data_IF_894935457935
#
_entry.id   IF_894935457935
#
_cell.length_a   1.000
_cell.length_b   1.000
_cell.length_c   1.000
_cell.angle_alpha   90.00
_cell.angle_beta   90.00
_cell.angle_gamma   90.00
#
_symmetry.space_group_name_H-M   'P 1'
#
loop_
_entity.id
_entity.type
_entity.pdbx_description
1 polymer ?
#
# COMPACT_ATOMS: atom_id res chain seq x y z
N UNK A 1 4.27 -32.40 -0.63
CA UNK A 1 3.48 -31.30 -1.01
C UNK A 1 4.15 -29.62 0.44
N UNK A 2 4.64 -29.10 -0.14
CA UNK A 2 5.26 -27.79 0.48
C UNK A 2 3.99 -27.07 0.94
N UNK A 3 3.47 -27.08 2.56
CA UNK A 3 2.21 -26.48 3.03
C UNK A 3 2.89 -25.30 3.06
N UNK A 4 1.73 -24.46 2.57
CA UNK A 4 2.04 -23.25 2.68
C UNK A 4 1.81 -22.42 4.20
N UNK A 5 2.96 -21.48 4.67
CA UNK A 5 3.49 -21.93 6.25
C UNK A 5 2.20 -21.04 6.71
N UNK A 6 1.90 -19.67 6.34
CA UNK A 6 0.67 -18.62 6.93
C UNK A 6 -0.44 -18.66 6.06
N UNK A 7 -0.98 -19.63 6.00
CA UNK A 7 -2.33 -19.77 5.77
C UNK A 7 -3.56 -18.97 6.52
N UNK A 8 -3.14 -19.22 8.03
CA UNK A 8 -4.34 -19.12 8.64
C UNK A 8 -4.18 -17.58 9.35
N UNK A 9 -2.86 -16.52 8.90
CA UNK A 9 -2.61 -15.62 9.33
C UNK A 9 -3.17 -14.49 8.73
N UNK A 10 -4.47 -13.68 9.72
CA UNK A 10 -4.74 -12.49 9.37
C UNK A 10 -4.54 -11.21 9.66
N UNK A 11 -3.72 -11.25 10.66
CA UNK A 11 -3.07 -10.00 10.88
C UNK A 11 -1.86 -10.35 11.52
N UNK A 12 -0.59 -9.13 10.66
CA UNK A 12 1.05 -9.10 10.25
C UNK A 12 1.06 -7.67 10.65
N UNK A 13 2.47 -7.79 11.67
CA UNK A 13 2.61 -6.07 12.48
C UNK A 13 3.93 -6.31 12.03
N UNK A 14 4.82 -5.61 11.63
CA UNK A 14 6.16 -5.78 11.39
C UNK A 14 6.50 -4.00 11.99
N UNK A 15 7.34 -4.14 13.16
CA UNK A 15 7.50 -2.58 13.88
C UNK A 15 8.90 -2.39 14.54
N UNK A 16 9.94 -1.59 14.51
CA UNK A 16 10.94 -1.19 14.61
C UNK A 16 12.30 -2.45 14.42
N UNK A 17 11.69 -3.12 13.49
CA UNK A 17 12.87 -4.00 12.89
C UNK A 17 14.07 -3.40 12.05
N UNK A 18 14.61 -3.40 13.28
CA UNK A 18 16.09 -1.89 12.79
C UNK A 18 17.05 -2.79 11.23
N UNK A 19 17.35 -3.56 11.16
CA UNK A 19 17.03 -5.02 9.34
C UNK A 19 16.81 -5.22 9.03
N UNK A 20 15.26 -5.11 8.99
CA UNK A 20 14.63 -5.49 8.01
C UNK A 20 14.98 -4.75 6.56
N UNK A 21 15.30 -5.71 5.43
CA UNK A 21 15.39 -5.51 4.50
C UNK A 21 13.74 -6.06 3.36
N UNK A 22 13.40 -6.73 3.87
CA UNK A 22 11.89 -7.12 2.69
C UNK A 22 11.32 -8.29 4.31
N UNK A 23 10.18 -7.64 3.68
CA UNK A 23 8.84 -8.57 4.70
C UNK A 23 9.04 -10.12 4.15
N UNK A 24 9.38 -10.49 3.16
CA UNK A 24 9.19 -11.67 2.59
C UNK A 24 10.43 -12.34 1.51
N UNK A 25 11.94 -13.14 2.18
CA UNK A 25 12.90 -13.35 1.02
C UNK A 25 12.56 -15.40 0.76
N UNK A 26 11.75 -15.80 1.34
CA UNK A 26 11.19 -17.26 0.76
C UNK A 26 10.75 -17.46 -0.73
N UNK A 27 10.58 -18.93 -0.61
CA UNK A 27 10.17 -19.03 -2.22
C UNK A 27 8.65 -18.56 -2.09
N UNK A 28 8.27 -18.38 -3.57
CA UNK A 28 6.99 -18.09 -3.49
C UNK A 28 5.99 -18.96 -3.38
N UNK A 29 6.35 -19.96 -3.66
CA UNK A 29 5.42 -21.36 -3.33
C UNK A 29 5.16 -21.19 -2.10
N UNK A 30 4.28 -21.67 -1.08
CA UNK A 30 4.41 -21.89 0.52
C UNK A 30 4.26 -20.38 1.12
N UNK A 31 4.33 -19.30 0.73
CA UNK A 31 3.86 -18.06 1.59
C UNK A 31 3.06 -17.94 2.89
N UNK A 32 1.74 -18.41 1.75
CA UNK A 32 0.55 -18.36 2.35
C UNK A 32 0.08 -17.52 3.37
N UNK A 33 -0.06 -16.11 2.51
CA UNK A 33 -1.33 -15.18 3.07
C UNK A 33 -1.99 -14.78 2.39
N UNK A 34 -2.81 -16.05 2.33
CA UNK A 34 -4.33 -15.66 1.28
C UNK A 34 -5.33 -15.09 2.15
N UNK A 35 -5.12 -15.61 3.73
CA UNK A 35 -6.30 -15.01 4.19
C UNK A 35 -5.64 -13.76 5.30
N UNK A 36 -4.60 -13.09 4.96
CA UNK A 36 -4.13 -11.54 5.54
C UNK A 36 -5.29 -10.14 5.26
N UNK A 37 -5.68 -9.95 6.34
CA UNK A 37 -6.68 -8.68 6.07
C UNK A 37 -5.55 -7.90 6.59
N UNK A 38 -4.78 -7.35 7.39
CA UNK A 38 -4.19 -6.30 7.82
C UNK A 38 -2.76 -6.68 8.13
N UNK A 39 -1.76 -5.46 7.85
CA UNK A 39 -0.84 -5.33 7.95
C UNK A 39 -0.09 -4.09 7.84
N UNK A 40 0.66 -3.87 9.23
CA UNK A 40 0.77 -2.92 9.68
C UNK A 40 2.03 -2.81 9.48
N UNK A 41 3.44 -1.58 8.92
CA UNK A 41 4.73 -1.94 8.95
C UNK A 41 5.65 -0.10 9.92
N UNK A 42 6.48 -0.46 10.24
CA UNK A 42 6.54 0.34 11.18
C UNK A 42 7.98 0.78 11.57
N UNK A 43 8.71 1.79 11.15
CA UNK A 43 9.87 2.23 11.92
C UNK A 43 10.98 0.96 11.17
N UNK A 44 10.81 0.80 10.20
CA UNK A 44 11.86 0.13 9.92
C UNK A 44 12.86 0.65 8.56
N UNK A 45 14.16 1.20 8.75
CA UNK A 45 14.84 1.93 8.78
C UNK A 45 15.63 1.29 7.05
N UNK A 46 15.74 0.04 7.14
CA UNK A 46 16.66 -0.49 6.05
C UNK A 46 15.41 -0.78 4.88
N UNK A 47 13.93 -1.17 4.86
CA UNK A 47 12.97 -1.31 4.12
C UNK A 47 12.98 -0.17 2.68
N UNK A 48 13.53 -1.22 2.00
CA UNK A 48 13.19 -0.47 0.39
C UNK A 48 11.78 -0.45 -0.28
N UNK A 49 10.85 -1.68 -0.15
CA UNK A 49 9.83 -1.89 -0.53
C UNK A 49 8.86 -2.66 0.15
N UNK A 50 7.69 -2.41 0.40
CA UNK A 50 6.43 -3.48 0.79
C UNK A 50 6.27 -4.84 0.48
N UNK A 51 5.60 -4.68 -0.92
CA UNK A 51 5.06 -5.49 -1.71
C UNK A 51 6.35 -5.94 -2.97
N UNK A 52 7.14 -7.47 -3.19
CA UNK A 52 7.60 -7.96 -3.80
C UNK A 52 6.26 -8.21 -4.86
N UNK A 53 6.29 -8.21 -6.07
CA UNK A 53 5.72 -8.55 -7.21
C UNK A 53 4.93 -9.96 -6.91
N UNK A 54 5.91 -11.23 -5.84
CA UNK A 54 5.67 -12.41 -5.66
C UNK A 54 4.52 -12.39 -4.31
N UNK A 55 4.56 -11.53 -3.68
CA UNK A 55 3.96 -11.09 -2.43
C UNK A 55 2.54 -10.58 -2.48
N UNK A 56 2.18 -10.00 -3.48
CA UNK A 56 1.37 -9.44 -4.23
C UNK A 56 0.28 -10.29 -4.36
N UNK A 57 0.59 -11.30 -5.08
CA UNK A 57 -0.61 -12.53 -5.14
C UNK A 57 -0.61 -13.12 -4.47
N UNK A 58 -0.29 -13.83 -3.17
CA UNK A 58 -0.84 -14.02 -1.98
C UNK A 58 -1.72 -13.06 -1.41
N UNK A 59 -1.98 -12.17 -1.70
CA UNK A 59 -2.50 -11.08 -0.50
C UNK A 59 -3.70 -10.45 -0.90
N UNK A 60 -4.58 -11.43 -1.68
CA UNK A 60 -5.92 -11.15 -2.05
C UNK A 60 -6.97 -10.87 -1.32
N UNK A 61 -6.60 -11.22 0.15
CA UNK A 61 -7.77 -10.58 0.87
C UNK A 61 -7.20 -9.62 2.03
N UNK A 62 -6.08 -8.93 1.62
CA UNK A 62 -5.87 -7.51 2.23
C UNK A 62 -6.89 -6.61 2.12
N UNK A 63 -6.94 -5.85 3.77
CA UNK A 63 -8.25 -4.93 3.64
C UNK A 63 -7.60 -3.78 4.06
N UNK A 64 -6.44 -3.90 4.56
CA UNK A 64 -5.56 -2.76 5.36
C UNK A 64 -4.57 -2.93 5.49
N UNK A 65 -3.73 -2.14 4.85
CA UNK A 65 -2.17 -1.27 4.91
C UNK A 65 -1.88 -0.31 5.67
N UNK A 66 -1.17 -0.61 6.60
CA UNK A 66 -0.54 0.81 7.39
C UNK A 66 0.61 0.53 7.21
N UNK A 67 2.07 1.44 6.68
CA UNK A 67 2.84 1.80 6.48
C UNK A 67 3.55 3.46 7.38
N UNK A 68 4.29 3.25 7.59
CA UNK A 68 5.00 4.41 8.68
C UNK A 68 6.10 4.47 9.17
N UNK A 69 6.46 5.79 9.16
CA UNK A 69 8.28 5.82 9.65
C UNK A 69 9.01 4.91 8.82
N UNK A 70 9.22 4.45 7.52
CA UNK A 70 10.21 4.21 6.79
C UNK A 70 11.07 4.57 5.96
N UNK A 71 11.92 5.41 6.61
CA UNK A 71 12.72 6.41 5.19
C UNK A 71 13.57 6.27 4.32
N UNK A 72 13.83 4.48 3.90
CA UNK A 72 14.10 4.25 2.77
C UNK A 72 13.00 3.67 1.92
N UNK A 73 11.61 3.44 1.97
CA UNK A 73 10.46 2.68 0.91
C UNK A 73 10.27 4.06 0.08
N UNK A 74 10.77 3.66 -1.32
CA UNK A 74 10.39 4.29 -2.35
C UNK A 74 9.05 3.92 -3.03
N UNK A 75 8.45 2.86 -3.12
CA UNK A 75 7.51 2.06 -3.45
C UNK A 75 6.56 1.32 -2.50
N UNK A 76 5.12 1.32 -2.42
CA UNK A 76 4.57 0.50 -1.57
C UNK A 76 4.66 -1.15 -2.74
N UNK A 77 4.40 -0.89 -3.43
CA UNK A 77 4.87 -2.26 -4.69
C UNK A 77 5.52 -2.22 -5.48
N UNK A 78 6.87 -3.02 -5.47
CA UNK A 78 7.51 -3.08 -7.06
C UNK A 78 7.21 -3.60 -7.82
N UNK A 79 7.61 -3.05 -9.11
CA UNK A 79 7.34 -3.14 -10.44
C UNK A 79 6.14 -3.99 -10.66
N UNK A 80 4.77 -4.29 -11.26
CA UNK A 80 4.14 -5.27 -11.18
C UNK A 80 3.47 -5.62 -12.60
N UNK A 81 3.40 -6.56 -13.30
CA UNK A 81 2.95 -7.14 -15.01
C UNK A 81 0.92 -7.01 -14.90
N UNK A 82 0.48 -7.07 -13.16
CA UNK A 82 -0.46 -7.73 -13.42
C UNK A 82 -1.39 -6.23 -12.88
N UNK A 83 -2.60 -6.21 -13.04
CA UNK A 83 -3.42 -5.08 -13.14
C UNK A 83 -4.51 -5.21 -12.43
N UNK A 84 -4.96 -6.29 -11.56
CA UNK A 84 -5.67 -6.42 -10.92
C UNK A 84 -5.76 -7.03 -9.47
N UNK A 85 -4.74 -6.45 -8.74
CA UNK A 85 -4.03 -6.82 -7.26
C UNK A 85 -4.55 -6.02 -6.27
N UNK A 86 -4.94 -6.45 -4.94
CA UNK A 86 -5.35 -5.45 -4.10
C UNK A 86 -6.95 -5.20 -3.77
N UNK A 87 -7.86 -6.12 -4.48
CA UNK A 87 -9.30 -5.55 -5.11
C UNK A 87 -10.05 -5.41 -3.71
N UNK A 88 -9.65 -6.40 -2.52
CA UNK A 88 -9.93 -5.74 -1.24
C UNK A 88 -9.56 -4.99 -0.39
N UNK A 89 -8.52 -4.38 -0.49
CA UNK A 89 -8.08 -3.24 0.30
C UNK A 89 -9.14 -2.23 0.21
N UNK A 90 -9.44 -1.54 1.64
CA UNK A 90 -10.17 -0.83 1.45
C UNK A 90 -9.47 0.73 3.02
N UNK A 91 -8.82 0.26 3.41
CA UNK A 91 -8.03 1.20 4.17
C UNK A 91 -6.35 1.07 3.90
N UNK A 92 -5.75 2.49 3.33
CA UNK A 92 -4.57 2.64 3.08
C UNK A 92 -4.37 3.90 4.15
N UNK A 93 -2.87 3.32 5.40
CA UNK A 93 -2.42 4.28 5.74
C UNK A 93 -0.52 4.68 5.01
N UNK A 94 -0.43 5.65 4.87
CA UNK A 94 0.99 5.95 4.54
C UNK A 94 1.17 7.17 5.54
N UNK A 95 2.33 7.44 6.50
CA UNK A 95 2.32 8.22 7.12
C UNK A 95 4.48 8.43 7.73
N UNK A 96 4.96 9.53 7.11
CA UNK A 96 6.34 9.44 7.36
C UNK A 96 7.00 8.35 6.73
N UNK A 97 7.30 8.69 5.28
CA UNK A 97 7.64 8.03 4.16
C UNK A 97 8.12 9.20 3.38
N UNK A 98 9.07 9.28 3.48
CA UNK A 98 10.34 10.78 2.63
C UNK A 98 10.64 10.34 1.76
N UNK A 99 11.14 9.24 1.30
CA UNK A 99 11.23 8.36 -0.07
C UNK A 99 10.39 7.80 -0.95
N UNK A 100 8.80 7.73 -0.35
CA UNK A 100 8.28 7.36 -1.09
C UNK A 100 7.19 7.97 -1.96
N UNK A 101 7.75 7.29 -3.75
CA UNK A 101 7.38 8.43 -4.76
C UNK A 101 5.92 7.36 -5.39
N UNK A 102 5.78 6.43 -5.39
CA UNK A 102 4.67 5.94 -5.91
C UNK A 102 4.39 4.71 -4.89
N UNK A 103 3.03 4.62 -4.85
CA UNK A 103 2.33 3.52 -4.44
C UNK A 103 2.18 2.29 -5.12
N UNK A 104 1.96 2.71 -6.58
CA UNK A 104 1.81 1.24 -7.68
C UNK A 104 2.40 1.99 -8.72
N UNK A 105 3.56 1.10 -9.87
CA UNK A 105 4.16 2.05 -10.93
C UNK A 105 3.16 1.82 -12.02
N UNK A 106 2.13 0.61 -12.14
CA UNK A 106 1.25 0.42 -13.15
C UNK A 106 -0.24 0.45 -12.44
N UNK A 107 -1.07 1.13 -13.69
CA UNK A 107 -2.73 1.13 -13.35
C UNK A 107 -3.35 -0.23 -12.38
N UNK A 108 -2.83 0.09 -11.42
CA UNK A 108 -3.98 -1.08 -9.98
C UNK A 108 -5.43 -0.59 -10.13
N UNK A 109 -6.66 -0.85 -11.01
CA UNK A 109 -8.15 -0.36 -10.55
C UNK A 109 -7.93 -0.99 -9.16
N UNK A 110 -8.13 0.36 -7.93
CA UNK A 110 -8.79 -0.14 -6.40
C UNK A 110 -10.38 -0.78 -6.68
N UNK A 111 -11.00 -0.98 -6.29
CA UNK A 111 -12.37 -1.64 -6.26
C UNK A 111 -12.83 -1.14 -5.19
N UNK A 112 -12.78 -1.52 -4.14
CA UNK A 112 -13.33 -1.44 -2.69
C UNK A 112 -12.48 -0.23 -1.95
N UNK A 113 -11.57 0.41 -2.78
CA UNK A 113 -10.89 1.45 -1.45
C UNK A 113 -11.77 2.00 -1.22
N UNK A 114 -11.86 2.48 0.67
CA UNK A 114 -12.65 3.73 1.27
C UNK A 114 -11.92 4.59 1.76
N UNK A 115 -11.02 4.66 2.38
CA UNK A 115 -10.02 5.42 3.01
C UNK A 115 -8.49 5.40 2.60
N UNK A 116 -8.12 6.64 2.21
CA UNK A 116 -6.22 6.85 1.71
C UNK A 116 -5.90 8.57 2.91
N UNK A 117 -5.19 7.67 4.06
CA UNK A 117 -4.87 7.89 4.56
C UNK A 117 -3.14 8.65 4.36
N UNK A 118 -3.14 9.99 3.77
CA UNK A 118 -1.11 10.31 3.24
C UNK A 118 -0.78 11.20 4.37
N UNK A 119 0.62 11.41 5.00
CA UNK A 119 0.85 12.33 5.45
C UNK A 119 2.30 12.48 5.69
N UNK A 120 2.89 13.50 5.89
CA UNK A 120 4.66 13.40 5.60
C UNK A 120 5.26 11.98 4.48
N UNK A 121 4.60 12.39 2.73
CA UNK A 121 4.89 11.68 1.92
C UNK A 121 5.70 12.50 1.02
N UNK A 122 6.57 13.66 1.04
CA UNK A 122 6.61 14.87 0.25
C UNK A 122 7.03 14.45 -1.32
N UNK A 123 7.71 13.35 -1.56
CA UNK A 123 7.92 12.78 -3.07
C UNK A 123 6.88 12.15 -3.21
N UNK A 124 6.11 12.00 -3.19
CA UNK A 124 4.46 10.79 -3.49
C UNK A 124 3.90 11.93 -4.24
N UNK A 125 3.77 12.17 -5.74
CA UNK A 125 3.32 12.98 -6.67
C UNK A 125 2.31 12.84 -7.42
N UNK A 126 1.88 10.88 -7.31
CA UNK A 126 0.91 10.13 -8.09
C UNK A 126 -0.15 9.21 -6.84
N UNK A 127 -1.59 9.71 -7.31
CA UNK A 127 -2.05 8.49 -6.67
C UNK A 127 -2.63 6.80 -7.64
N UNK A 128 -2.60 6.00 -6.88
CA UNK A 128 -3.85 4.91 -7.87
C UNK A 128 -4.88 5.42 -8.61
N UNK A 129 -4.78 4.68 -9.66
CA UNK A 129 -6.63 5.09 -9.78
C UNK A 129 -7.28 3.93 -8.99
N UNK A 130 -8.46 4.39 -8.68
CA UNK A 130 -9.31 3.81 -8.23
C UNK A 130 -11.11 3.66 -9.22
N UNK A 131 -11.95 2.98 -8.68
CA UNK A 131 -13.02 2.59 -8.88
C UNK A 131 -14.00 3.08 -8.51
N UNK A 132 -13.63 3.00 -7.61
CA UNK A 132 -14.77 3.27 -5.77
C UNK A 132 -15.15 4.55 -5.92
N UNK A 133 -16.48 4.94 -5.75
CA UNK A 133 -17.25 5.91 -6.55
C UNK A 133 -17.14 6.95 -5.34
N UNK A 134 -16.78 6.40 -3.80
CA UNK A 134 -16.30 6.90 -2.51
C UNK A 134 -15.22 6.88 -1.82
N UNK A 135 -13.60 7.36 -2.47
CA UNK A 135 -12.66 7.31 -1.74
C UNK A 135 -12.63 8.46 -0.83
N UNK A 136 -12.42 8.41 0.71
CA UNK A 136 -11.73 10.19 1.45
C UNK A 136 -10.50 9.72 1.48
N UNK A 137 -9.77 10.53 0.99
CA UNK A 137 -8.30 11.06 0.98
C UNK A 137 -8.43 12.33 2.07
N UNK A 138 -7.26 11.52 3.35
CA UNK A 138 -6.81 12.50 3.89
C UNK A 138 -5.49 12.75 4.19
N UNK A 139 -4.90 14.04 4.04
CA UNK A 139 -3.51 14.65 4.12
C UNK A 139 -3.58 16.18 4.34
N UNK A 140 -2.26 16.73 4.04
CA UNK A 140 -2.25 18.15 4.15
C UNK A 140 -2.66 18.97 2.88
N UNK A 141 -3.56 19.81 2.84
CA UNK A 141 -3.84 20.59 1.93
C UNK A 141 -2.55 21.13 1.03
N UNK A 142 -1.20 21.44 1.56
CA UNK A 142 0.01 21.57 0.26
C UNK A 142 0.06 20.32 0.02
N UNK A 143 0.06 19.09 0.23
CA UNK A 143 0.77 18.18 -0.55
C UNK A 143 -0.30 17.74 -1.61
N UNK A 144 -1.99 17.73 -1.17
CA UNK A 144 -3.06 17.66 -2.30
C UNK A 144 -2.93 18.62 -3.57
N UNK A 145 -2.34 19.94 -3.00
CA UNK A 145 -2.01 21.00 -4.63
C UNK A 145 -1.32 20.65 -5.62
N UNK A 146 -0.09 19.94 -4.60
CA UNK A 146 1.18 19.76 -5.37
C UNK A 146 0.98 18.36 -6.24
N UNK A 147 -0.42 17.90 -5.50
CA UNK A 147 -0.07 16.44 -6.79
C UNK A 147 -0.05 16.46 -8.24
N UNK A 148 0.26 15.40 -8.85
CA UNK A 148 0.65 16.05 -10.12
C UNK A 148 -0.42 15.01 -10.98
N UNK A 149 -0.43 13.78 -10.74
CA UNK A 149 -1.96 12.55 -10.86
C UNK A 149 -2.57 12.59 -9.25
N UNK A 150 -3.71 12.82 -9.52
CA UNK A 150 -4.89 12.36 -8.53
C UNK A 150 -5.18 11.01 -8.90
N UNK A 151 -5.20 10.60 -9.94
CA UNK A 151 -5.19 9.16 -9.99
C UNK A 151 -6.77 9.25 -10.63
N UNK A 152 -7.13 9.44 -11.49
CA UNK A 152 -8.51 9.50 -12.17
C UNK A 152 -9.55 9.33 -11.37
N UNK A 153 -9.82 10.18 -10.40
CA UNK A 153 -10.41 11.21 -9.13
C UNK A 153 -11.26 11.75 -10.31
N UNK A 154 -11.77 11.24 -11.38
CA UNK A 154 -12.93 11.87 -12.19
C UNK A 154 -13.55 13.05 -11.53
N UNK A 155 -14.51 13.49 -12.13
CA UNK A 155 -15.89 15.04 -11.84
C UNK A 155 -16.77 13.73 -11.43
N UNK A 156 -17.12 12.76 -11.64
CA UNK A 156 -18.35 11.86 -11.02
C UNK A 156 -18.32 11.20 -9.93
N UNK A 157 -17.14 11.39 -9.26
CA UNK A 157 -16.96 10.34 -8.13
C UNK A 157 -16.99 11.58 -6.84
N UNK A 158 -17.88 11.41 -5.70
CA UNK A 158 -17.76 11.78 -4.86
C UNK A 158 -16.58 11.68 -4.21
N UNK A 159 -15.88 12.24 -4.54
CA UNK A 159 -14.17 11.73 -3.32
C UNK A 159 -14.36 13.05 -2.49
N UNK A 160 -14.24 12.83 -1.22
CA UNK A 160 -13.77 14.03 0.08
C UNK A 160 -12.56 13.89 -0.02
N UNK A 161 -11.55 15.61 -0.09
CA UNK A 161 -10.20 15.66 -0.01
C UNK A 161 -10.95 15.90 1.33
N UNK A 162 -10.14 15.66 2.93
CA UNK A 162 -10.61 15.98 4.11
C UNK A 162 -9.00 16.12 4.62
N UNK A 163 -8.98 17.39 4.51
CA UNK A 163 -7.56 18.10 5.30
C UNK A 163 -7.49 17.96 6.26
N UNK A 164 -6.08 17.78 7.08
CA UNK A 164 -5.95 17.44 8.43
C UNK A 164 -4.37 18.03 8.50
#
# INVERSE_FOLDING_TARGET
MEEAVFQNLEYLSLQYLLKLRSIWQGPKIGMGFTHLKTLIVGGCPELETIFSEEMIENLSCLEELRVFSCPKVKSIIMENHLTTMLQKLTFLVLFSLPELQTICEKVTEWTSLQVMYISNCPKLMKLPRSRSHTVRIIGKPEWWENLKDKGNINEKSKQIFLPV
#
